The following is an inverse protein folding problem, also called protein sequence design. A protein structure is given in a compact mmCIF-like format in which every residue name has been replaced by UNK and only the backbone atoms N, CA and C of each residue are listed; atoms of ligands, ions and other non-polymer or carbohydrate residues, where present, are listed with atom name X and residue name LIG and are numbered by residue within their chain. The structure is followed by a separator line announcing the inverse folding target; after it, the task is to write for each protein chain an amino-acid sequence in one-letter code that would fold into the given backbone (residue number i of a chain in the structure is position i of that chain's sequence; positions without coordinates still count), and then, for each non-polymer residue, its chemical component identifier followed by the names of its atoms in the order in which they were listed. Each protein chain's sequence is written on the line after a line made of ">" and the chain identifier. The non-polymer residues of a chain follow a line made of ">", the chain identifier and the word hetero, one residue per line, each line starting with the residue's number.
data_IF_740457799542
#
_entry.id   IF_740457799542
#
_cell.length_a   1.000
_cell.length_b   1.000
_cell.length_c   1.000
_cell.angle_alpha   90.00
_cell.angle_beta   90.00
_cell.angle_gamma   90.00
#
_symmetry.space_group_name_H-M   'P 1'
#
loop_
_entity.id
_entity.type
_entity.pdbx_description
1 polymer ?
#
# COMPACT_ATOMS: atom_id res chain seq x y z
N UNK A 1 -10.45 8.85 17.65
CA UNK A 1 -10.42 9.11 16.44
C UNK A 1 -9.00 10.13 15.59
N UNK A 2 -8.04 9.77 14.91
CA UNK A 2 -7.24 10.91 14.60
C UNK A 2 -6.07 10.07 14.17
N UNK A 3 -5.82 8.16 14.07
CA UNK A 3 -4.79 7.67 13.51
C UNK A 3 -4.87 7.31 12.11
N UNK A 4 -5.86 7.08 11.49
CA UNK A 4 -6.51 6.35 10.58
C UNK A 4 -6.37 7.80 9.03
N UNK A 5 -7.26 8.91 9.55
CA UNK A 5 -7.29 9.53 8.57
C UNK A 5 -5.98 10.49 8.50
N UNK A 6 -4.93 10.70 9.54
CA UNK A 6 -3.83 11.37 9.23
C UNK A 6 -2.78 10.53 8.41
N UNK A 7 -3.09 9.44 8.49
CA UNK A 7 -2.68 8.11 7.38
C UNK A 7 -2.13 8.21 6.32
N UNK A 8 -3.88 8.61 5.50
CA UNK A 8 -4.04 8.42 4.48
C UNK A 8 -3.85 9.88 3.45
N UNK A 9 -3.86 11.06 4.22
CA UNK A 9 -3.68 12.39 4.03
C UNK A 9 -2.08 12.65 4.13
N UNK A 10 -0.91 11.99 4.39
CA UNK A 10 0.03 11.77 4.68
C UNK A 10 0.55 10.98 3.76
N UNK A 11 -0.17 9.88 3.30
CA UNK A 11 0.50 8.73 2.26
C UNK A 11 0.44 10.01 0.92
N UNK A 12 -1.02 10.50 0.77
CA UNK A 12 -1.02 11.17 -0.12
C UNK A 12 0.32 12.54 -0.69
N UNK A 13 0.54 13.35 0.72
CA UNK A 13 1.44 14.15 0.56
C UNK A 13 2.67 13.45 0.19
N UNK A 14 2.69 12.57 0.38
CA UNK A 14 4.35 11.86 0.16
C UNK A 14 4.27 10.81 -1.53
N UNK A 15 2.88 11.05 -1.88
CA UNK A 15 2.78 10.52 -3.28
C UNK A 15 2.99 11.22 -5.01
N UNK A 16 3.46 10.99 -5.33
CA UNK A 16 4.31 11.53 -6.82
C UNK A 16 3.17 11.65 -7.64
N UNK A 17 2.47 12.46 -8.41
CA UNK A 17 1.56 12.50 -9.01
C UNK A 17 1.34 11.53 -9.87
N UNK A 18 0.53 10.96 -10.49
CA UNK A 18 0.11 9.43 -10.78
C UNK A 18 0.14 8.45 -9.70
N UNK A 19 1.32 8.47 -8.71
CA UNK A 19 1.18 7.42 -7.75
C UNK A 19 -0.21 6.91 -7.14
N UNK A 20 -0.40 5.90 -6.72
CA UNK A 20 -1.55 5.39 -5.45
C UNK A 20 -0.49 4.49 -4.72
N UNK A 21 -0.83 5.36 -3.37
CA UNK A 21 0.30 4.62 -2.39
C UNK A 21 -0.61 3.88 -1.31
N UNK A 22 -0.84 3.35 -0.51
CA UNK A 22 -1.72 2.12 0.32
C UNK A 22 -0.96 1.87 1.44
N UNK A 23 -1.61 1.32 2.82
CA UNK A 23 -0.85 0.97 3.80
C UNK A 23 -0.93 -0.08 3.76
N UNK A 24 -0.22 -1.17 4.75
CA UNK A 24 -0.92 -2.68 4.91
C UNK A 24 -1.66 -3.36 5.01
N UNK A 25 -2.66 -2.49 6.21
CA UNK A 25 -4.01 -2.76 6.39
C UNK A 25 -4.93 -2.48 5.19
N UNK A 26 -4.85 -2.03 4.01
CA UNK A 26 -5.31 -1.51 2.72
C UNK A 26 -4.86 -2.94 2.06
N UNK A 27 -3.54 -3.23 1.61
CA UNK A 27 -3.17 -4.53 0.92
C UNK A 27 -3.54 -5.31 1.46
N UNK A 28 -3.79 -6.06 2.94
CA UNK A 28 -4.34 -7.30 3.43
C UNK A 28 -5.53 -7.20 2.52
N UNK A 29 -6.17 -6.79 2.36
CA UNK A 29 -7.73 -6.25 1.95
C UNK A 29 -7.90 -6.53 0.30
N UNK A 30 -7.28 -6.79 -0.21
CA UNK A 30 -6.80 -6.37 -1.48
C UNK A 30 -6.07 -6.98 -2.27
N UNK A 31 -5.05 -7.67 -1.40
CA UNK A 31 -3.89 -8.26 -2.13
C UNK A 31 -4.20 -9.59 -3.67
N UNK A 32 -5.57 -9.76 -3.19
CA UNK A 32 -5.71 -10.65 -4.29
C UNK A 32 -6.51 -10.36 -5.60
N UNK A 33 -6.39 -8.81 -5.20
CA UNK A 33 -6.68 -8.18 -6.53
C UNK A 33 -5.99 -7.08 -7.34
N UNK A 34 -4.64 -6.82 -7.03
CA UNK A 34 -4.06 -5.59 -7.36
C UNK A 34 -2.49 -6.09 -7.37
N UNK A 35 -1.97 -5.69 -8.39
CA UNK A 35 -0.21 -5.85 -8.40
C UNK A 35 0.19 -4.58 -7.63
N UNK A 36 1.02 -4.76 -6.80
CA UNK A 36 2.07 -3.80 -5.91
C UNK A 36 3.30 -3.67 -6.16
N UNK A 37 4.29 -2.76 -6.34
CA UNK A 37 5.78 -2.64 -5.53
C UNK A 37 5.38 -1.79 -3.91
N UNK A 38 6.32 -3.14 -3.14
CA UNK A 38 7.09 -2.47 -1.67
C UNK A 38 7.81 -1.28 -1.67
N UNK A 39 7.00 -0.66 -1.38
CA UNK A 39 8.02 1.00 -0.71
C UNK A 39 8.84 1.17 0.39
N UNK A 40 8.49 -0.03 1.45
CA UNK A 40 9.19 0.00 2.26
C UNK A 40 8.69 0.69 3.62
N UNK A 41 8.92 1.45 4.46
CA UNK A 41 8.39 1.93 5.38
C UNK A 41 8.72 3.46 5.75
N UNK A 42 7.71 3.85 5.89
CA UNK A 42 8.12 5.85 5.67
C UNK A 42 7.58 6.27 6.52
N UNK A 43 8.45 6.51 7.31
CA UNK A 43 8.24 7.68 8.54
C UNK A 43 7.72 8.67 8.02
N UNK A 44 6.52 9.02 8.48
CA UNK A 44 5.75 10.05 9.18
C UNK A 44 5.83 10.77 10.21
N UNK A 45 5.87 12.12 10.08
CA UNK A 45 6.11 13.14 11.33
C UNK A 45 4.94 12.94 12.17
N UNK A 46 5.69 12.87 13.50
CA UNK A 46 4.53 12.27 14.37
C UNK A 46 4.40 10.54 15.06
N UNK A 47 4.53 9.88 14.12
CA UNK A 47 4.74 8.62 14.47
C UNK A 47 6.04 8.37 15.11
N UNK A 48 6.20 7.58 15.84
CA UNK A 48 7.43 6.44 16.74
C UNK A 48 7.56 5.47 15.42
N UNK A 49 6.76 4.67 15.29
CA UNK A 49 7.04 3.70 14.16
C UNK A 49 7.00 4.00 12.72
N UNK A 50 7.51 3.38 11.74
CA UNK A 50 7.26 3.59 10.64
C UNK A 50 5.74 3.09 9.92
N UNK A 51 5.37 3.16 8.87
CA UNK A 51 4.44 2.78 8.26
C UNK A 51 4.88 1.88 6.89
N UNK A 52 4.42 0.92 6.79
CA UNK A 52 4.60 -0.20 5.65
C UNK A 52 3.87 0.97 4.09
N UNK A 53 4.17 1.13 3.22
CA UNK A 53 3.55 1.52 2.12
C UNK A 53 3.91 0.89 1.24
N UNK A 54 2.70 0.48 0.50
CA UNK A 54 2.78 0.26 -1.02
C UNK A 54 2.14 1.01 -2.06
N UNK A 55 2.52 0.96 -3.16
CA UNK A 55 2.51 1.44 -4.56
C UNK A 55 1.22 0.38 -5.09
N UNK A 56 0.23 0.88 -5.37
CA UNK A 56 -0.66 0.16 -6.38
C UNK A 56 0.17 -0.11 -8.18
N UNK A 57 0.43 -0.75 -8.70
CA UNK A 57 0.34 -0.76 -10.30
C UNK A 57 -0.49 -1.05 -11.24
N UNK A 58 -1.44 -2.31 -10.59
CA UNK A 58 -2.75 -2.41 -11.23
C UNK A 58 -3.57 -2.91 -10.82
N UNK A 59 -4.71 -2.89 -10.94
CA UNK A 59 -5.85 -3.68 -10.91
C UNK A 59 -6.55 -4.82 -11.56
N UNK A 60 -7.19 -5.56 -10.94
CA UNK A 60 -8.19 -6.86 -11.85
C UNK A 60 -9.36 -6.58 -11.24
N UNK A 61 -10.33 -7.23 -12.37
CA UNK A 61 -11.47 -6.99 -12.29
C UNK A 61 -12.04 -8.56 -11.85
N UNK A 62 -11.25 -9.44 -11.98
CA UNK A 62 -11.13 -10.93 -11.59
C UNK A 62 -10.05 -10.67 -10.20
N UNK A 63 -9.97 -11.68 -9.19
CA UNK A 63 -9.08 -12.04 -8.37
C UNK A 63 -7.93 -12.64 -9.02
N UNK A 64 -6.75 -12.65 -9.20
CA UNK A 64 -5.57 -13.16 -9.16
C UNK A 64 -5.48 -14.84 -9.16
N UNK A 65 -5.80 -15.08 -10.38
CA UNK A 65 -5.96 -16.82 -10.68
C UNK A 65 -4.84 -17.29 -10.06
N UNK A 66 -5.03 -17.98 -8.53
CA UNK A 66 -3.70 -18.73 -7.95
C UNK A 66 -2.06 -19.67 -8.93
N UNK A 67 -1.76 -18.79 -9.79
CA UNK A 67 -0.27 -19.28 -9.43
C UNK A 67 0.42 -19.00 -8.35
N UNK A 68 0.56 -19.49 -6.59
CA UNK A 68 1.81 -18.78 -6.69
C UNK A 68 2.94 -18.83 -7.19
N UNK A 69 3.68 -18.03 -7.88
CA UNK A 69 5.29 -18.15 -8.46
C UNK A 69 5.67 -18.78 -7.03
N UNK A 70 6.61 -20.30 -7.35
CA UNK A 70 7.17 -20.93 -6.46
C UNK A 70 8.49 -20.04 -6.54
N UNK A 71 9.09 -19.18 -5.78
CA UNK A 71 10.48 -18.98 -5.67
C UNK A 71 11.38 -19.74 -5.42
N UNK A 72 12.15 -19.99 -6.91
CA UNK A 72 12.81 -20.87 -7.34
C UNK A 72 14.30 -20.46 -5.95
#
# INVERSE_FOLDING_TARGET
>A
MGDTVNTAARLESNAKPGQILISQAVYEKVKGRVEITSLGEITVKGKTHGINVFQIDGVHPSPKSGVAELEL
#
